data_IF_788677175608
#
_entry.id   IF_788677175608
#
_cell.length_a   1.000
_cell.length_b   1.000
_cell.length_c   1.000
_cell.angle_alpha   90.00
_cell.angle_beta   90.00
_cell.angle_gamma   90.00
#
_symmetry.space_group_name_H-M   'P 1'
#
loop_
_entity.id
_entity.type
_entity.pdbx_description
1 polymer ?
#
# COMPACT_ATOMS: atom_id res chain seq x y z
N UNK A 1 -52.21 -8.94 47.31
CA UNK A 1 -51.22 -7.62 46.82
C UNK A 1 -50.25 -8.06 46.40
N UNK A 2 -49.73 -9.13 46.02
CA UNK A 2 -48.13 -9.86 45.76
C UNK A 2 -48.11 -9.81 44.09
N UNK A 3 -49.66 -10.43 43.85
CA UNK A 3 -49.46 -10.48 42.37
C UNK A 3 -49.11 -8.90 41.34
N UNK A 4 -49.68 -7.52 41.98
CA UNK A 4 -50.15 -6.54 41.17
C UNK A 4 -48.21 -6.58 41.00
N UNK A 5 -47.27 -6.47 41.76
CA UNK A 5 -46.01 -5.97 41.82
C UNK A 5 -44.94 -7.01 40.99
N UNK A 6 -45.32 -8.21 40.14
CA UNK A 6 -44.70 -8.98 39.45
C UNK A 6 -45.22 -8.28 38.33
N UNK A 7 -46.27 -7.74 37.67
CA UNK A 7 -46.51 -7.18 36.44
C UNK A 7 -46.11 -5.69 36.09
N UNK A 8 -45.94 -5.65 36.99
CA UNK A 8 -45.20 -3.93 36.99
C UNK A 8 -43.42 -4.27 36.80
N UNK A 9 -42.91 -4.77 37.35
CA UNK A 9 -41.55 -5.47 36.99
C UNK A 9 -41.75 -6.17 35.79
N UNK A 10 -42.29 -6.83 35.28
CA UNK A 10 -41.68 -7.75 33.84
C UNK A 10 -42.67 -6.12 32.52
N UNK A 11 -43.23 -5.63 32.95
CA UNK A 11 -43.91 -4.11 32.24
C UNK A 11 -42.27 -3.73 31.54
N UNK A 12 -41.58 -3.08 32.81
CA UNK A 12 -40.62 -2.66 32.95
C UNK A 12 -39.54 -2.80 32.36
N UNK A 13 -39.26 -4.28 32.19
CA UNK A 13 -38.22 -5.06 31.29
C UNK A 13 -38.52 -5.04 30.43
N UNK A 14 -39.92 -4.98 29.87
CA UNK A 14 -40.12 -5.36 28.28
C UNK A 14 -39.68 -4.10 27.61
N UNK A 15 -40.19 -3.08 27.99
CA UNK A 15 -39.74 -1.75 27.17
C UNK A 15 -38.64 -1.67 27.32
N UNK A 16 -37.41 -2.20 28.61
CA UNK A 16 -35.83 -1.34 28.01
C UNK A 16 -35.36 -2.34 27.07
N UNK A 17 -36.15 -3.65 26.88
CA UNK A 17 -35.37 -4.10 25.62
C UNK A 17 -35.40 -3.75 24.29
N UNK A 18 -36.38 -2.81 23.91
CA UNK A 18 -36.37 -1.95 22.16
C UNK A 18 -36.07 -1.13 22.26
N UNK A 19 -34.91 0.04 22.87
CA UNK A 19 -33.68 0.99 22.47
C UNK A 19 -32.86 0.49 22.17
N UNK A 20 -32.25 -0.63 21.99
CA UNK A 20 -30.90 -1.26 21.55
C UNK A 20 -31.18 -1.76 19.62
N UNK A 21 -31.70 -0.57 18.94
CA UNK A 21 -32.24 -1.13 17.83
C UNK A 21 -31.20 0.24 16.59
N UNK A 22 -30.16 -0.16 16.25
CA UNK A 22 -29.43 0.23 15.07
C UNK A 22 -28.69 1.94 15.33
N UNK A 23 -27.38 1.60 15.24
CA UNK A 23 -26.72 2.10 14.60
C UNK A 23 -25.91 0.95 13.85
N UNK A 24 -26.68 0.26 12.87
CA UNK A 24 -26.04 -0.30 11.34
C UNK A 24 -25.55 1.32 10.75
N UNK A 25 -24.64 1.70 10.80
CA UNK A 25 -23.65 2.16 9.86
C UNK A 25 -23.87 1.14 8.68
N UNK A 26 -24.38 1.87 7.70
CA UNK A 26 -24.90 1.42 6.43
C UNK A 26 -23.14 1.51 5.81
N UNK A 27 -22.41 0.54 5.95
CA UNK A 27 -21.38 0.49 4.85
C UNK A 27 -21.75 0.60 3.03
N UNK A 28 -21.53 1.53 2.44
CA UNK A 28 -22.05 1.66 1.45
C UNK A 28 -21.24 0.29 0.29
N UNK A 29 -22.01 -0.33 0.25
CA UNK A 29 -21.03 -1.24 -0.94
C UNK A 29 -20.00 -1.00 -2.26
N UNK A 30 -18.92 -0.39 -1.69
CA UNK A 30 -18.03 0.33 -2.59
C UNK A 30 -17.69 -1.48 -3.45
N UNK A 31 -18.72 -1.60 -4.72
CA UNK A 31 -18.65 -2.47 -5.71
C UNK A 31 -17.07 -2.93 -6.08
N UNK A 32 -16.54 -4.10 -5.57
CA UNK A 32 -15.53 -4.82 -6.52
C UNK A 32 -14.29 -4.37 -6.41
N UNK A 33 -13.41 -3.53 -5.55
CA UNK A 33 -11.95 -3.14 -5.61
C UNK A 33 -11.30 -3.06 -4.20
N UNK A 34 -12.35 -3.20 -3.58
CA UNK A 34 -11.73 -3.43 -1.66
C UNK A 34 -11.16 -3.82 -1.41
N UNK A 35 -10.78 -5.64 -1.88
CA UNK A 35 -9.80 -6.45 -1.54
C UNK A 35 -8.47 -6.17 -1.91
N UNK A 36 -8.17 -5.16 -3.02
CA UNK A 36 -7.07 -4.89 -3.13
C UNK A 36 -5.89 -3.49 -3.54
N UNK A 37 -7.01 -2.63 -2.39
CA UNK A 37 -6.38 -1.23 -2.16
C UNK A 37 -6.78 -0.85 -1.20
N UNK A 38 -6.18 0.05 -0.42
CA UNK A 38 -5.83 0.85 1.23
C UNK A 38 -5.80 2.22 1.00
N UNK A 39 -7.31 2.35 0.75
CA UNK A 39 -7.54 4.27 -0.34
C UNK A 39 -7.24 3.56 -1.50
N UNK A 40 -6.30 4.74 -2.08
CA UNK A 40 -5.65 4.77 -3.46
C UNK A 40 -4.67 3.88 -3.37
N UNK A 41 -4.01 3.00 -2.45
CA UNK A 41 -2.64 2.54 -2.54
C UNK A 41 -3.18 1.04 -3.02
N UNK A 42 -2.52 0.44 -3.49
CA UNK A 42 -2.55 -0.72 -4.30
C UNK A 42 -1.96 -2.04 -2.99
N UNK A 43 -2.43 -3.28 -2.53
CA UNK A 43 -2.61 -3.78 -1.21
C UNK A 43 -2.45 -5.29 -1.91
N UNK A 44 -2.92 -6.01 -3.56
CA UNK A 44 -3.00 -6.54 -4.28
C UNK A 44 -1.57 -7.62 -4.04
N UNK A 45 -1.54 -9.24 -4.56
CA UNK A 45 -0.55 -9.73 -4.60
C UNK A 45 0.11 -10.25 -6.18
N UNK A 46 -1.08 -9.82 -7.51
CA UNK A 46 -1.05 -9.98 -8.55
C UNK A 46 -0.12 -9.54 -9.64
N UNK A 47 0.68 -8.23 -9.07
CA UNK A 47 1.76 -8.06 -9.44
C UNK A 47 2.42 -7.17 -8.89
N UNK A 48 2.69 -8.26 -7.76
CA UNK A 48 4.09 -8.36 -6.70
C UNK A 48 4.88 -9.18 -7.43
N UNK A 49 6.37 -9.01 -8.11
CA UNK A 49 7.48 -10.06 -8.12
C UNK A 49 8.53 -9.99 -6.70
N UNK A 50 9.60 -11.01 -7.06
CA UNK A 50 10.59 -11.15 -5.96
C UNK A 50 11.59 -10.96 -6.56
N UNK A 51 12.37 -9.79 -5.66
CA UNK A 51 13.71 -9.83 -5.75
C UNK A 51 14.92 -11.05 -5.53
N UNK A 52 14.05 -11.58 -4.38
CA UNK A 52 14.60 -12.66 -3.83
C UNK A 52 13.27 -13.66 -3.36
N UNK A 53 13.52 -15.07 -3.36
CA UNK A 53 12.56 -16.08 -2.36
C UNK A 53 11.77 -15.42 -1.15
N UNK A 54 10.95 -15.10 -1.14
CA UNK A 54 10.16 -14.47 0.05
C UNK A 54 10.27 -13.23 -0.21
N UNK A 55 11.00 -11.81 -0.64
CA UNK A 55 11.28 -11.27 -0.95
C UNK A 55 10.53 -9.89 -1.86
N UNK A 56 9.60 -9.80 -1.43
CA UNK A 56 9.03 -8.91 -2.84
C UNK A 56 9.86 -7.63 -3.35
N UNK A 57 9.91 -7.30 -4.60
CA UNK A 57 10.80 -6.21 -5.18
C UNK A 57 10.17 -5.00 -5.39
N UNK A 58 8.95 -4.70 -4.92
CA UNK A 58 8.35 -3.05 -5.28
C UNK A 58 7.23 -2.80 -4.38
N UNK A 59 6.92 -1.61 -3.87
CA UNK A 59 6.53 -0.75 -2.94
C UNK A 59 5.42 0.16 -3.72
N UNK A 60 4.41 0.68 -3.41
CA UNK A 60 3.40 1.04 -4.16
C UNK A 60 2.81 2.36 -3.43
N UNK A 61 2.51 3.81 -3.79
CA UNK A 61 2.31 4.93 -2.86
C UNK A 61 0.96 5.22 -3.36
N UNK A 62 0.45 6.30 -3.12
CA UNK A 62 -0.76 6.97 -3.05
C UNK A 62 -0.60 8.24 -4.40
N UNK A 63 -2.03 8.19 -4.54
CA UNK A 63 -1.78 9.40 -5.99
C UNK A 63 -0.81 10.97 -5.37
N UNK A 64 0.06 10.77 -6.44
CA UNK A 64 0.26 12.13 -6.07
C UNK A 64 1.89 12.05 -5.25
N UNK A 65 2.06 10.76 -4.09
CA UNK A 65 2.50 10.62 -2.81
C UNK A 65 3.96 10.22 -3.72
N UNK A 66 4.70 10.69 -2.70
CA UNK A 66 6.35 9.57 -2.54
C UNK A 66 6.04 8.94 -1.19
N UNK A 67 5.38 9.27 -0.11
CA UNK A 67 5.45 8.86 1.43
C UNK A 67 5.25 7.38 1.25
N UNK A 68 6.29 6.89 2.46
CA UNK A 68 6.06 5.17 2.51
C UNK A 68 5.39 4.68 3.37
N UNK A 69 4.21 3.77 3.10
CA UNK A 69 2.97 3.52 4.32
C UNK A 69 3.77 2.41 4.87
N UNK A 70 3.05 1.81 5.73
CA UNK A 70 3.64 0.55 6.91
C UNK A 70 3.91 -0.25 5.83
N UNK A 71 3.00 -0.76 4.99
CA UNK A 71 3.50 -2.26 3.88
C UNK A 71 4.56 -2.14 3.13
N UNK A 72 4.60 -1.15 2.85
CA UNK A 72 5.70 -0.44 2.06
C UNK A 72 7.05 -0.57 2.85
N UNK A 73 7.03 0.19 4.26
CA UNK A 73 8.34 -0.29 4.88
C UNK A 73 8.66 -1.41 5.36
N UNK A 74 7.65 -2.55 5.47
CA UNK A 74 8.05 -3.48 5.59
C UNK A 74 8.57 -4.71 4.57
N UNK A 75 7.75 -3.91 3.25
CA UNK A 75 8.99 -5.07 2.03
C UNK A 75 10.31 -4.24 2.28
N UNK A 76 10.57 -2.91 2.14
CA UNK A 76 12.00 -2.64 2.27
C UNK A 76 12.96 -2.92 3.24
N UNK A 77 11.96 -3.52 4.75
CA UNK A 77 13.11 -4.12 5.83
C UNK A 77 13.66 -5.43 4.99
N UNK A 78 12.36 -6.24 4.73
CA UNK A 78 13.03 -7.27 4.83
C UNK A 78 13.84 -7.27 2.80
N UNK A 79 13.82 -6.12 2.38
CA UNK A 79 14.78 -6.24 0.82
C UNK A 79 15.92 -5.93 1.88
N UNK A 80 16.04 -5.01 2.63
CA UNK A 80 17.50 -4.79 3.43
C UNK A 80 17.98 -5.75 4.07
N UNK A 81 17.18 -6.66 4.61
CA UNK A 81 17.52 -7.73 5.44
C UNK A 81 18.63 -8.90 4.28
N UNK A 82 17.65 -8.86 3.16
CA UNK A 82 18.23 -9.47 2.28
C UNK A 82 19.53 -9.19 1.61
N UNK A 83 19.74 -7.50 1.20
CA UNK A 83 20.72 -6.83 0.71
C UNK A 83 21.67 -7.03 1.79
N UNK A 84 21.53 -6.82 3.04
CA UNK A 84 22.92 -6.91 3.65
C UNK A 84 23.46 -8.37 4.33
N UNK A 85 22.80 -9.46 3.33
CA UNK A 85 23.65 -11.00 3.61
C UNK A 85 24.19 -10.76 2.25
N UNK A 86 23.60 -10.14 1.49
CA UNK A 86 24.28 -10.40 -0.07
C UNK A 86 25.07 -9.01 -0.43
N UNK A 87 25.81 -8.60 0.59
CA UNK A 87 27.10 -7.63 0.79
C UNK A 87 27.18 -6.87 -0.69
N UNK A 88 27.63 -8.33 -1.91
CA UNK A 88 28.37 -8.06 -3.11
C UNK A 88 26.81 -7.50 -4.45
N UNK A 89 25.50 -7.48 -4.15
CA UNK A 89 24.63 -7.27 -4.71
C UNK A 89 24.62 -5.75 -4.96
N UNK A 90 24.57 -4.95 -5.92
CA UNK A 90 24.46 -3.76 -6.20
C UNK A 90 23.00 -3.98 -6.64
N UNK A 91 22.01 -2.62 -6.88
CA UNK A 91 20.54 -2.88 -6.92
C UNK A 91 20.38 -0.94 -7.32
N UNK A 92 18.88 -1.12 -8.85
CA UNK A 92 18.64 -0.12 -9.51
C UNK A 92 17.36 -0.15 -8.54
N UNK A 93 17.02 1.46 -8.24
CA UNK A 93 15.30 1.60 -7.62
C UNK A 93 15.08 2.42 -8.74
N UNK A 94 13.99 1.25 -9.53
CA UNK A 94 13.05 2.21 -10.84
C UNK A 94 11.70 3.12 -9.87
N UNK A 95 11.63 4.37 -10.32
CA UNK A 95 10.48 4.77 -9.85
C UNK A 95 9.62 5.08 -11.15
N UNK A 96 8.40 4.83 -10.56
CA UNK A 96 6.62 4.58 -11.43
C UNK A 96 5.97 5.28 -11.14
N UNK A 97 5.33 6.09 -12.41
CA UNK A 97 3.63 6.81 -12.15
C UNK A 97 2.73 5.92 -12.77
N UNK A 98 1.28 6.71 -12.48
CA UNK A 98 0.44 6.48 -13.29
C UNK A 98 0.59 7.39 -14.56
N UNK A 99 -0.59 7.10 -15.05
CA UNK A 99 -0.90 7.54 -16.60
C UNK A 99 -0.97 9.16 -16.52
N UNK A 100 -1.70 9.64 -15.36
CA UNK A 100 -2.25 11.03 -15.38
C UNK A 100 -1.03 12.20 -15.08
N UNK A 101 -1.14 12.89 -15.69
CA UNK A 101 -0.10 14.23 -15.63
C UNK A 101 0.61 14.36 -16.95
N UNK A 102 1.76 15.45 -16.53
CA UNK A 102 3.01 15.73 -17.81
C UNK A 102 3.91 14.58 -17.88
N UNK A 103 4.17 14.25 -18.54
CA UNK A 103 5.60 13.57 -18.78
C UNK A 103 6.65 13.80 -17.78
N UNK A 104 6.86 15.37 -17.77
CA UNK A 104 8.01 15.48 -16.70
C UNK A 104 7.59 15.83 -15.42
N UNK A 105 6.64 15.99 -15.16
CA UNK A 105 5.79 15.50 -13.87
C UNK A 105 6.23 14.07 -13.56
N UNK A 106 5.41 13.17 -13.86
CA UNK A 106 5.94 12.09 -13.69
C UNK A 106 7.20 11.69 -13.56
N UNK A 107 8.21 11.77 -14.72
CA UNK A 107 9.66 11.43 -14.24
C UNK A 107 10.43 12.23 -13.04
N UNK A 108 9.80 12.97 -12.36
CA UNK A 108 10.22 13.73 -11.40
C UNK A 108 9.59 12.67 -9.79
N UNK A 109 7.85 12.32 -10.27
CA UNK A 109 7.82 12.07 -9.23
C UNK A 109 8.35 10.21 -9.13
N UNK A 110 8.12 9.81 -10.32
CA UNK A 110 8.79 8.74 -10.05
C UNK A 110 10.12 8.38 -9.65
N UNK A 111 11.08 9.58 -9.34
CA UNK A 111 12.78 9.63 -9.27
C UNK A 111 12.24 9.91 -7.90
N UNK A 112 11.39 10.70 -7.14
CA UNK A 112 11.21 11.05 -5.68
C UNK A 112 10.40 9.31 -4.70
N UNK A 113 10.09 8.71 -5.82
CA UNK A 113 9.12 7.44 -5.09
C UNK A 113 10.45 6.33 -4.79
N UNK A 114 11.34 6.48 -6.03
CA UNK A 114 12.81 5.75 -6.02
C UNK A 114 13.59 6.40 -4.85
N UNK A 115 13.74 7.93 -4.86
CA UNK A 115 14.59 8.18 -3.64
C UNK A 115 14.00 8.18 -2.18
N UNK A 116 12.73 8.26 -1.91
CA UNK A 116 12.06 7.52 -0.71
C UNK A 116 12.55 6.16 -0.31
N UNK A 117 12.25 5.33 -1.56
CA UNK A 117 12.98 3.90 -1.13
C UNK A 117 14.32 3.53 -0.32
N UNK A 118 15.40 4.35 -1.52
CA UNK A 118 16.76 4.74 -1.57
C UNK A 118 16.94 4.82 -0.15
N UNK A 119 16.49 5.77 0.16
CA UNK A 119 16.75 7.15 2.03
C UNK A 119 16.57 5.60 2.76
N UNK A 120 14.95 5.06 2.83
CA UNK A 120 14.86 3.85 3.90
C UNK A 120 15.79 2.95 3.99
N UNK A 121 15.90 2.35 2.92
CA UNK A 121 16.92 1.45 2.62
C UNK A 121 18.60 1.81 3.47
N UNK A 122 18.84 3.10 3.37
CA UNK A 122 19.93 3.76 3.66
C UNK A 122 19.79 3.48 5.27
N UNK A 123 18.60 4.08 5.60
CA UNK A 123 18.17 4.01 7.43
C UNK A 123 18.61 2.71 8.32
N UNK A 124 19.10 1.25 7.13
CA UNK A 124 18.83 -0.12 7.44
C UNK A 124 20.55 -0.08 7.33
N UNK A 125 21.37 0.39 7.17
CA UNK A 125 23.07 0.68 6.47
C UNK A 125 22.84 -0.13 4.98
N UNK A 126 22.37 -0.63 4.32
CA UNK A 126 22.94 -0.55 2.74
C UNK A 126 23.34 1.11 2.59
N UNK A 127 24.54 0.54 1.99
CA UNK A 127 25.38 1.88 1.57
C UNK A 127 25.20 2.51 0.04
N UNK A 128 24.73 4.03 0.11
CA UNK A 128 24.53 4.61 -1.17
C UNK A 128 25.16 4.14 -2.54
N UNK A 129 26.45 3.63 -2.24
CA UNK A 129 26.99 3.70 -3.53
C UNK A 129 26.40 1.99 -4.18
N UNK A 130 25.90 1.27 -3.33
CA UNK A 130 25.16 0.03 -3.85
C UNK A 130 23.75 0.26 -4.56
N UNK A 131 23.34 1.34 -4.47
CA UNK A 131 21.73 1.83 -4.71
C UNK A 131 21.98 3.06 -5.42
N UNK A 132 21.44 2.71 -6.84
CA UNK A 132 21.20 3.63 -8.50
C UNK A 132 19.92 3.91 -8.16
N UNK A 133 19.44 4.90 -8.81
CA UNK A 133 17.87 5.37 -8.96
C UNK A 133 18.10 5.89 -10.29
N UNK A 134 16.52 5.49 -10.74
CA UNK A 134 16.10 5.29 -11.86
C UNK A 134 14.93 5.94 -12.49
N UNK A 135 13.99 6.75 -12.38
CA UNK A 135 12.77 6.82 -13.33
C UNK A 135 12.41 7.22 -14.48
N UNK A 136 11.40 5.79 -14.34
CA UNK A 136 10.82 5.52 -15.80
C UNK A 136 9.25 6.88 -16.08
N UNK A 137 8.86 7.53 -14.75
CA UNK A 137 7.83 7.97 -15.03
C UNK A 137 6.38 7.48 -15.45
N UNK A 138 5.62 7.64 -16.34
CA UNK A 138 4.33 6.87 -16.59
C UNK A 138 4.66 6.37 -17.52
N UNK A 139 6.21 5.99 -18.51
CA UNK A 139 6.69 5.20 -19.28
C UNK A 139 6.45 3.86 -19.58
N UNK A 140 6.76 3.12 -18.81
CA UNK A 140 6.95 1.44 -18.34
C UNK A 140 5.19 1.44 -17.38
N UNK A 141 3.78 1.14 -17.43
CA UNK A 141 2.95 0.76 -16.70
C UNK A 141 3.14 -0.68 -17.37
N UNK A 142 3.00 -1.38 -15.82
CA UNK A 142 2.52 -2.72 -15.25
C UNK A 142 1.43 -3.10 -15.84
N UNK A 143 0.19 -2.22 -15.72
CA UNK A 143 -0.89 -2.39 -15.99
C UNK A 143 -1.11 -0.97 -16.98
N UNK A 144 -1.51 -1.32 -18.06
CA UNK A 144 -2.12 -0.29 -19.36
C UNK A 144 -3.36 0.16 -18.97
N UNK A 145 -4.19 -0.60 -18.53
CA UNK A 145 -5.53 -0.05 -17.89
C UNK A 145 -5.69 1.35 -17.59
N UNK A 146 -6.96 2.18 -18.13
CA UNK A 146 -7.06 3.43 -17.39
C UNK A 146 -7.89 3.26 -16.26
N UNK A 147 -8.12 2.77 -15.09
CA UNK A 147 -8.75 2.65 -14.16
C UNK A 147 -8.02 2.76 -12.58
N UNK A 148 -8.47 3.21 -11.57
CA UNK A 148 -8.39 3.50 -10.56
C UNK A 148 -7.17 2.14 -9.78
N UNK A 149 -7.63 0.75 -9.94
CA UNK A 149 -6.76 -0.67 -9.71
C UNK A 149 -5.58 -0.12 -10.87
N UNK A 150 -5.40 -0.31 -11.98
CA UNK A 150 -4.44 0.31 -12.89
C UNK A 150 -3.54 0.98 -12.78
N UNK A 151 -4.04 2.61 -12.42
CA UNK A 151 -3.36 3.42 -11.52
C UNK A 151 -2.36 2.98 -10.35
N UNK A 152 -3.54 2.46 -9.37
CA UNK A 152 -2.46 2.06 -8.25
C UNK A 152 -1.33 1.28 -8.23
N UNK A 153 -1.50 -0.29 -9.03
CA UNK A 153 -0.62 -0.56 -9.69
C UNK A 153 0.60 -0.07 -10.11
N UNK A 154 0.28 0.58 -11.06
CA UNK A 154 1.45 1.95 -11.74
C UNK A 154 1.97 2.32 -10.71
N UNK A 155 1.30 2.89 -9.52
CA UNK A 155 2.50 4.10 -8.70
C UNK A 155 3.08 3.10 -7.62
N UNK A 156 4.50 2.49 -8.27
CA UNK A 156 5.33 2.05 -7.52
C UNK A 156 6.49 2.79 -7.55
N UNK A 157 7.61 1.87 -6.63
CA UNK A 157 9.01 1.87 -7.07
C UNK A 157 9.44 0.40 -7.09
N UNK A 158 10.06 0.03 -7.94
CA UNK A 158 10.81 -1.67 -8.20
C UNK A 158 12.41 -1.58 -7.78
N UNK A 159 12.50 -2.64 -7.24
CA UNK A 159 14.25 -2.67 -6.50
C UNK A 159 14.78 -3.90 -7.47
N UNK A 160 15.56 -3.76 -8.51
CA UNK A 160 15.73 -4.82 -9.33
C UNK A 160 17.65 -4.94 -9.37
N UNK A 161 18.18 -5.86 -9.47
CA UNK A 161 19.23 -6.54 -9.66
C UNK A 161 20.32 -5.77 -10.16
N UNK A 162 20.99 -4.95 -10.45
CA UNK A 162 22.66 -4.29 -10.96
C UNK A 162 22.94 -5.24 -12.02
N UNK A 163 22.90 -5.69 -13.17
CA UNK A 163 23.73 -6.79 -13.71
C UNK A 163 25.49 -6.02 -13.85
#
# INVERSE_FOLDING_TARGET
>A
MKLKKIFKNTLLILVACLVLTACATKKEATTGISGQMQGDVYTGTDSVKYLADGVPDRVFFATNESVLTTASRETLRSQAAWLRKNSSINVVLEGHADERGTREYNLALGERRANSAKDYLMTYGISSNRISVLSYGKERPVDAGSSPLAWSKNRRSVTVKAN
#
